data_IF_289742327778
#
_entry.id   IF_289742327778
#
_cell.length_a   1.000
_cell.length_b   1.000
_cell.length_c   1.000
_cell.angle_alpha   90.00
_cell.angle_beta   90.00
_cell.angle_gamma   90.00
#
_symmetry.space_group_name_H-M   'P 1'
#
loop_
_entity.id
_entity.type
_entity.pdbx_description
1 polymer ?
#
# COMPACT_ATOMS: atom_id res chain seq x y z
N UNK A 1 46.77 7.67 -12.35
CA UNK A 1 46.68 6.86 -11.34
C UNK A 1 45.39 7.54 -10.70
N UNK A 2 45.57 9.21 -10.16
CA UNK A 2 44.49 9.46 -9.20
C UNK A 2 43.31 9.65 -9.49
N UNK A 3 43.01 8.84 -11.09
CA UNK A 3 41.54 9.50 -11.61
C UNK A 3 40.70 7.96 -11.22
N UNK A 4 41.30 6.63 -11.36
CA UNK A 4 41.21 5.18 -10.52
C UNK A 4 40.76 5.37 -9.27
N UNK A 5 41.26 5.55 -8.62
CA UNK A 5 41.31 5.86 -7.04
C UNK A 5 40.21 6.75 -6.49
N UNK A 6 39.90 7.42 -7.25
CA UNK A 6 38.49 8.39 -6.94
C UNK A 6 37.35 7.62 -7.97
N UNK A 7 37.18 6.78 -8.96
CA UNK A 7 36.38 6.16 -9.54
C UNK A 7 35.79 5.19 -8.56
N UNK A 8 36.84 4.49 -8.09
CA UNK A 8 37.07 3.17 -7.08
C UNK A 8 35.74 3.74 -5.48
N UNK A 9 36.33 4.83 -4.99
CA UNK A 9 35.58 5.29 -4.11
C UNK A 9 34.46 6.24 -4.13
N UNK A 10 33.80 6.15 -6.01
CA UNK A 10 32.70 6.43 -5.86
C UNK A 10 31.89 5.65 -6.27
N UNK A 11 32.65 4.22 -6.43
CA UNK A 11 31.53 2.94 -6.73
C UNK A 11 31.84 2.41 -5.33
N UNK A 12 32.61 2.06 -4.64
CA UNK A 12 32.16 1.97 -3.16
C UNK A 12 31.24 2.47 -2.42
N UNK A 13 31.15 3.85 -2.73
CA UNK A 13 30.01 4.77 -1.78
C UNK A 13 28.72 4.77 -2.51
N UNK A 14 28.66 4.34 -3.67
CA UNK A 14 26.96 4.25 -4.33
C UNK A 14 26.77 2.71 -3.71
N UNK A 15 27.17 1.81 -3.41
CA UNK A 15 27.40 0.13 -2.89
C UNK A 15 26.46 0.22 -1.68
N UNK A 16 27.78 0.67 -0.82
CA UNK A 16 27.69 0.88 0.84
C UNK A 16 26.80 1.65 1.16
N UNK A 17 26.41 2.98 0.87
CA UNK A 17 26.02 4.17 1.75
C UNK A 17 24.61 4.42 0.54
N UNK A 18 24.95 4.79 -0.62
CA UNK A 18 23.78 5.06 -1.48
C UNK A 18 23.12 3.95 -1.64
N UNK A 19 22.99 3.10 -2.08
CA UNK A 19 21.82 1.89 -2.44
C UNK A 19 21.63 1.18 -1.03
N UNK A 20 22.16 1.72 0.20
CA UNK A 20 21.55 1.57 1.59
C UNK A 20 20.37 2.24 2.11
N UNK A 21 20.94 3.36 1.47
CA UNK A 21 19.82 4.62 1.90
C UNK A 21 18.48 4.89 1.23
N UNK A 22 18.85 4.29 0.06
CA UNK A 22 18.03 4.06 -1.06
C UNK A 22 16.88 3.17 -0.92
N UNK A 23 17.03 1.46 -0.35
CA UNK A 23 16.69 0.89 0.21
C UNK A 23 16.14 1.32 1.63
N UNK A 24 16.17 1.86 2.13
CA UNK A 24 15.99 2.26 3.65
C UNK A 24 14.57 3.27 3.54
N UNK A 25 15.25 3.81 2.59
CA UNK A 25 14.08 5.55 2.48
C UNK A 25 12.82 4.38 1.50
N UNK A 26 13.31 4.06 0.70
CA UNK A 26 12.03 3.00 -0.43
C UNK A 26 11.40 2.22 0.09
N UNK A 27 11.68 1.07 1.37
CA UNK A 27 11.00 0.34 1.55
C UNK A 27 9.51 0.78 2.44
N UNK A 28 9.40 1.77 3.45
CA UNK A 28 8.33 2.62 3.84
C UNK A 28 7.45 3.40 2.32
N UNK A 29 8.08 3.59 1.57
CA UNK A 29 7.48 4.34 0.53
C UNK A 29 6.76 3.16 -0.66
N UNK A 30 7.60 2.32 -0.88
CA UNK A 30 6.65 0.77 -1.17
C UNK A 30 5.44 0.39 -0.64
N UNK A 31 5.29 0.38 0.81
CA UNK A 31 4.19 -0.67 1.42
C UNK A 31 3.20 0.26 1.15
N UNK A 32 3.26 1.89 1.40
CA UNK A 32 2.35 2.89 1.25
C UNK A 32 1.72 2.73 -0.64
N UNK A 33 2.72 2.88 -1.17
CA UNK A 33 2.11 2.60 -2.93
C UNK A 33 1.64 1.97 -3.42
N UNK A 34 1.79 0.54 -2.26
CA UNK A 34 1.09 -0.98 -2.61
C UNK A 34 -0.40 -0.75 -1.88
N UNK A 35 -0.59 -0.11 -1.19
CA UNK A 35 -1.97 0.29 -0.28
C UNK A 35 -2.28 1.23 -0.89
N UNK A 36 -2.07 2.16 -1.66
CA UNK A 36 -2.69 3.46 -2.04
C UNK A 36 -3.30 2.25 -4.04
N UNK A 37 -2.26 1.61 -4.11
CA UNK A 37 -2.80 0.98 -5.90
C UNK A 37 -3.66 0.17 -5.09
N UNK A 38 -4.03 -0.66 -3.83
CA UNK A 38 -4.69 -1.43 -3.48
C UNK A 38 -6.30 -1.25 -3.60
N UNK A 39 -6.25 0.11 -2.47
CA UNK A 39 -7.25 1.05 -2.41
C UNK A 39 -7.92 1.74 -3.78
N UNK A 40 -6.85 2.05 -4.52
CA UNK A 40 -7.74 2.41 -6.01
C UNK A 40 -8.14 1.33 -7.50
N UNK A 41 -7.47 0.23 -7.11
CA UNK A 41 -8.27 -1.01 -7.48
C UNK A 41 -9.29 -1.65 -7.04
N UNK A 42 -9.30 -1.35 -5.46
CA UNK A 42 -10.98 -1.68 -5.13
C UNK A 42 -11.54 -0.43 -5.28
N UNK A 43 -11.22 0.52 -5.38
CA UNK A 43 -11.90 1.92 -6.11
C UNK A 43 -12.70 1.88 -7.50
N UNK A 44 -11.89 1.00 -8.24
CA UNK A 44 -12.11 0.31 -9.76
C UNK A 44 -12.88 -0.50 -9.90
N UNK A 45 -13.29 -1.56 -8.93
CA UNK A 45 -13.39 -2.86 -8.64
C UNK A 45 -15.32 -2.27 -7.93
N UNK A 46 -15.30 -1.14 -7.43
CA UNK A 46 -16.06 -0.94 -6.33
C UNK A 46 -17.02 0.42 -7.32
N UNK A 47 -16.43 0.89 -8.25
CA UNK A 47 -16.64 2.17 -9.17
C UNK A 47 -18.31 2.15 -9.18
N UNK A 48 -18.80 3.13 -9.80
CA UNK A 48 -20.18 3.27 -9.18
C UNK A 48 -21.41 2.92 -9.79
N UNK A 49 -21.72 1.47 -8.51
CA UNK A 49 -22.59 0.65 -8.63
C UNK A 49 -23.17 1.10 -7.26
N UNK A 50 -24.06 1.40 -6.72
CA UNK A 50 -25.25 1.16 -5.57
C UNK A 50 -25.57 -0.38 -5.98
N UNK A 51 -24.59 -1.48 -5.55
CA UNK A 51 -24.66 -2.30 -4.65
C UNK A 51 -25.65 -2.19 -3.60
N UNK A 52 -26.72 -2.45 -3.52
CA UNK A 52 -27.80 -2.42 -2.16
C UNK A 52 -28.27 -3.59 -2.31
N UNK A 53 -27.28 -4.70 -2.93
CA UNK A 53 -27.14 -6.17 -2.14
C UNK A 53 -26.22 -6.96 -2.22
N UNK A 54 -26.26 -8.59 -1.63
CA UNK A 54 -25.10 -8.73 -1.04
C UNK A 54 -24.03 -9.10 -2.13
N UNK A 55 -22.73 -9.11 -1.96
CA UNK A 55 -21.98 -9.34 -3.08
C UNK A 55 -21.19 -10.97 -2.73
N UNK A 56 -21.37 -11.47 -3.48
CA UNK A 56 -20.58 -12.62 -3.59
C UNK A 56 -18.86 -12.29 -4.19
N UNK A 57 -18.17 -12.80 -3.51
CA UNK A 57 -16.80 -12.38 -3.83
C UNK A 57 -16.22 -14.09 -3.56
N UNK A 58 -15.01 -14.30 -4.28
CA UNK A 58 -14.08 -15.06 -4.17
C UNK A 58 -12.87 -14.79 -3.17
N UNK A 59 -12.85 -15.13 -2.00
CA UNK A 59 -11.80 -14.89 -1.31
C UNK A 59 -10.76 -15.96 -0.74
N UNK A 60 -9.36 -15.50 -0.95
CA UNK A 60 -7.83 -16.21 -0.56
C UNK A 60 -8.03 -16.58 0.53
N UNK A 61 -8.04 -17.69 1.29
CA UNK A 61 -7.86 -17.88 2.77
C UNK A 61 -6.27 -18.44 2.99
N UNK A 62 -5.36 -18.07 1.90
CA UNK A 62 -4.08 -18.21 1.66
C UNK A 62 -3.75 -19.47 0.79
N UNK A 63 -2.53 -19.76 0.51
CA UNK A 63 -1.81 -21.06 0.09
C UNK A 63 -2.99 -21.16 -1.47
N UNK A 64 -3.19 -19.95 -2.10
CA UNK A 64 -4.23 -20.53 -3.43
C UNK A 64 -5.73 -21.34 -2.97
N UNK A 65 -6.42 -21.11 -2.11
CA UNK A 65 -7.79 -21.58 -1.32
C UNK A 65 -8.41 -20.67 -1.33
N UNK A 66 -9.51 -20.94 -2.22
CA UNK A 66 -10.41 -20.06 -2.53
C UNK A 66 -11.54 -20.51 -2.07
N UNK A 67 -12.34 -19.25 -1.21
CA UNK A 67 -13.59 -19.49 -0.71
C UNK A 67 -14.72 -18.79 -0.93
N UNK A 68 -15.82 -18.65 -1.57
CA UNK A 68 -16.87 -18.31 -1.82
C UNK A 68 -17.35 -17.62 -0.24
N UNK A 69 -17.29 -16.12 -0.45
CA UNK A 69 -17.45 -15.29 0.88
C UNK A 69 -19.24 -14.15 0.32
N UNK A 70 -20.30 -14.23 0.54
CA UNK A 70 -20.90 -12.90 0.66
C UNK A 70 -20.89 -11.81 1.14
N UNK A 71 -20.85 -10.94 1.00
CA UNK A 71 -20.46 -9.33 1.78
C UNK A 71 -21.92 -8.39 1.70
N UNK A 72 -22.61 -8.47 3.10
CA UNK A 72 -23.63 -8.26 3.20
C UNK A 72 -23.80 -6.67 2.64
N UNK A 73 -22.66 -5.81 3.42
CA UNK A 73 -22.42 -4.31 3.03
C UNK A 73 -21.25 -4.28 2.49
N UNK A 74 -21.06 -3.62 1.41
CA UNK A 74 -19.74 -3.73 0.34
C UNK A 74 -19.41 -2.19 0.52
N UNK A 75 -20.26 -1.16 0.86
CA UNK A 75 -19.76 0.30 1.12
C UNK A 75 -19.33 0.50 2.07
N UNK A 76 -18.71 -0.52 2.95
CA UNK A 76 -17.52 -0.04 4.20
C UNK A 76 -16.55 -1.34 4.16
N UNK A 77 -15.05 -0.50 4.66
CA UNK A 77 -14.01 -1.17 4.42
C UNK A 77 -13.56 -0.63 5.41
N UNK A 78 -12.54 -2.08 6.46
CA UNK A 78 -11.67 -1.95 7.20
C UNK A 78 -10.17 -1.16 7.21
N UNK A 79 -10.34 -0.38 7.57
CA UNK A 79 -8.70 0.22 7.30
C UNK A 79 -7.93 -0.24 8.77
N UNK A 80 -6.65 -0.23 8.15
CA UNK A 80 -5.57 -0.87 9.23
C UNK A 80 -5.24 0.95 10.10
N UNK A 81 -5.76 1.52 11.46
CA UNK A 81 -4.72 2.76 12.12
C UNK A 81 -3.63 2.34 12.07
N UNK A 82 -2.96 1.48 12.72
CA UNK A 82 -2.07 1.06 13.39
C UNK A 82 -2.51 0.34 15.06
N UNK A 83 -1.06 -0.58 15.88
CA UNK A 83 -1.15 -0.89 16.96
C UNK A 83 -1.99 -1.85 16.83
N UNK A 84 -2.57 -2.96 15.63
CA UNK A 84 -3.77 -4.36 15.68
C UNK A 84 -5.68 -3.06 15.35
N UNK A 85 -5.27 -1.75 15.60
CA UNK A 85 -6.52 -1.55 15.80
C UNK A 85 -6.59 -1.18 14.03
N UNK A 86 -8.06 -1.50 13.93
CA UNK A 86 -9.09 -1.49 12.22
C UNK A 86 -9.81 -0.55 12.50
N UNK A 87 -10.98 0.62 11.42
CA UNK A 87 -11.35 1.26 11.22
C UNK A 87 -12.45 0.85 10.12
N UNK A 88 -13.17 0.56 10.62
CA UNK A 88 -14.46 0.61 9.07
C UNK A 88 -14.96 2.31 8.81
N UNK A 89 -14.56 2.24 7.57
CA UNK A 89 -14.20 3.73 7.16
C UNK A 89 -14.99 3.18 5.69
N UNK A 90 -16.07 4.32 5.11
CA UNK A 90 -16.24 4.47 3.72
C UNK A 90 -15.08 4.42 2.70
N UNK A 91 -15.07 4.15 1.69
CA UNK A 91 -14.48 4.24 0.67
C UNK A 91 -13.65 5.94 0.30
N UNK A 92 -14.89 7.04 0.22
CA UNK A 92 -13.87 8.21 0.50
C UNK A 92 -13.29 8.94 1.76
N UNK A 93 -13.66 8.10 2.90
CA UNK A 93 -12.86 8.48 4.14
C UNK A 93 -11.83 7.37 4.38
N UNK A 94 -11.61 6.19 3.93
CA UNK A 94 -10.56 5.69 3.35
C UNK A 94 -9.23 5.85 2.71
N UNK A 95 -10.07 7.11 1.38
CA UNK A 95 -9.13 7.44 0.58
C UNK A 95 -8.50 8.64 1.08
N UNK A 96 -9.57 9.33 1.61
CA UNK A 96 -8.82 10.81 2.57
C UNK A 96 -7.78 10.27 3.54
N UNK A 97 -8.29 9.19 4.39
CA UNK A 97 -7.02 8.86 5.45
C UNK A 97 -5.96 8.62 5.04
N UNK A 98 -5.78 8.14 3.18
CA UNK A 98 -4.32 7.64 2.65
C UNK A 98 -3.71 8.89 2.45
N UNK A 99 -4.56 9.46 1.89
CA UNK A 99 -3.88 11.19 1.39
C UNK A 99 -3.23 11.77 3.04
N UNK A 100 -3.96 11.79 4.08
CA UNK A 100 -3.26 12.31 4.89
C UNK A 100 -2.36 11.73 5.77
N UNK A 101 -2.33 9.96 5.63
CA UNK A 101 -1.18 9.55 5.92
C UNK A 101 0.08 9.95 5.22
N UNK A 102 -0.02 10.04 3.76
CA UNK A 102 1.20 10.16 2.85
C UNK A 102 1.54 11.93 3.23
N UNK A 103 0.51 12.47 3.14
CA UNK A 103 1.16 14.16 3.51
C UNK A 103 2.13 14.10 5.07
N UNK A 104 1.23 13.15 5.60
CA UNK A 104 2.31 13.34 7.28
C UNK A 104 3.75 12.83 6.94
N UNK A 105 4.03 11.39 6.00
CA UNK A 105 4.76 10.92 5.80
C UNK A 105 5.94 11.73 4.70
N UNK A 106 5.13 12.91 4.47
CA UNK A 106 6.67 13.66 3.16
C UNK A 106 7.16 14.68 4.15
N UNK A 107 7.14 14.81 5.42
CA UNK A 107 7.71 15.62 6.35
C UNK A 107 8.79 15.05 7.03
#
# INVERSE_FOLDING_TARGET
>A
MAAAEKAQRYEAFVSDVLQRDLRWVGGPWGGLGFSVLHLGSLGGFWGPQDAEGPLHTQVDLGCNFFVSAEVPDPRRVFVALGFGFFAELTLPEALRHLERRNSLLQR
#
